data_IF_516724482713
#
_entry.id   IF_516724482713
#
_cell.length_a   1.000
_cell.length_b   1.000
_cell.length_c   1.000
_cell.angle_alpha   90.00
_cell.angle_beta   90.00
_cell.angle_gamma   90.00
#
_symmetry.space_group_name_H-M   'P 1'
#
loop_
_entity.id
_entity.type
_entity.pdbx_description
1 polymer ?
#
# COMPACT_ATOMS: atom_id res chain seq x y z
N UNK A 1 -0.83 -2.80 17.07
CA UNK A 1 -0.72 -1.41 17.78
C UNK A 1 -0.44 -0.54 16.81
N UNK A 2 -1.30 0.54 17.50
CA UNK A 2 -1.31 1.82 16.55
C UNK A 2 0.07 2.34 16.09
N UNK A 3 1.36 2.32 17.58
CA UNK A 3 2.87 2.95 17.66
C UNK A 3 2.93 2.25 16.10
N UNK A 4 2.68 1.26 15.38
CA UNK A 4 3.41 0.19 14.39
C UNK A 4 2.83 1.11 13.11
N UNK A 5 2.13 2.03 13.20
CA UNK A 5 2.03 2.59 12.24
C UNK A 5 3.01 3.63 11.58
N UNK A 6 2.97 3.71 10.26
CA UNK A 6 4.25 4.41 9.57
C UNK A 6 3.68 5.10 7.72
N UNK A 7 4.16 6.32 7.58
CA UNK A 7 4.20 6.65 6.23
C UNK A 7 5.18 6.78 5.99
N UNK A 8 5.22 6.57 4.38
CA UNK A 8 6.05 6.85 3.41
C UNK A 8 6.06 7.74 2.42
N UNK A 9 6.50 8.74 2.32
CA UNK A 9 6.56 10.19 1.30
C UNK A 9 6.99 9.60 0.13
N UNK A 10 6.65 9.30 -0.79
CA UNK A 10 6.56 8.72 -2.14
C UNK A 10 7.23 9.91 -2.91
N UNK A 11 8.42 9.29 -3.79
CA UNK A 11 9.42 10.20 -4.83
C UNK A 11 8.72 9.95 -5.75
N UNK A 12 8.21 8.77 -6.62
CA UNK A 12 7.84 8.18 -7.88
C UNK A 12 8.92 7.79 -8.41
N UNK A 13 8.48 7.65 -9.94
CA UNK A 13 9.61 6.83 -10.58
C UNK A 13 9.96 7.78 -11.70
N UNK A 14 11.36 8.07 -11.60
CA UNK A 14 12.24 9.22 -12.19
C UNK A 14 12.06 9.02 -13.49
N UNK A 15 11.55 10.01 -14.50
CA UNK A 15 11.49 10.37 -15.85
C UNK A 15 12.37 11.28 -15.95
N UNK A 16 13.39 11.10 -17.20
CA UNK A 16 14.61 11.80 -17.94
C UNK A 16 14.23 12.41 -19.11
N UNK A 17 13.95 14.03 -18.99
CA UNK A 17 13.50 14.18 -19.82
C UNK A 17 14.48 15.02 -20.78
N UNK A 18 15.28 15.09 -21.63
CA UNK A 18 16.58 15.43 -22.15
C UNK A 18 17.48 15.42 -21.02
N UNK A 19 18.20 16.25 -20.44
CA UNK A 19 19.38 16.48 -19.14
C UNK A 19 18.24 16.43 -18.00
N UNK A 20 16.95 16.77 -17.63
CA UNK A 20 16.51 17.00 -16.33
C UNK A 20 15.95 15.96 -16.51
N UNK A 21 15.88 15.13 -14.91
CA UNK A 21 15.19 14.70 -14.07
C UNK A 21 13.96 15.29 -13.78
N UNK A 22 12.90 14.26 -13.77
CA UNK A 22 11.80 14.59 -12.80
C UNK A 22 10.91 13.52 -12.30
N UNK A 23 10.01 13.33 -11.77
CA UNK A 23 9.37 12.46 -10.88
C UNK A 23 7.91 12.42 -11.33
N UNK A 24 7.60 11.46 -11.78
CA UNK A 24 6.36 11.11 -12.29
C UNK A 24 5.44 10.89 -10.92
N UNK A 25 4.41 11.55 -11.29
CA UNK A 25 3.54 11.96 -9.54
C UNK A 25 2.14 11.22 -10.11
N UNK A 26 1.24 10.52 -9.20
CA UNK A 26 0.24 9.40 -9.90
C UNK A 26 0.57 8.25 -10.17
N UNK A 27 1.40 7.57 -9.69
CA UNK A 27 1.18 6.28 -10.28
C UNK A 27 1.17 5.24 -9.06
N UNK A 28 0.35 4.98 -9.20
CA UNK A 28 -0.22 4.19 -7.75
C UNK A 28 0.34 2.98 -7.92
N UNK A 29 0.60 2.05 -8.71
CA UNK A 29 1.33 0.81 -8.28
C UNK A 29 2.94 0.97 -8.39
N UNK A 30 3.85 2.07 -9.25
CA UNK A 30 4.86 2.08 -9.22
C UNK A 30 5.43 2.54 -7.03
N UNK A 31 4.05 3.55 -6.88
CA UNK A 31 4.08 3.93 -5.35
C UNK A 31 3.76 3.01 -4.27
N UNK A 32 3.11 1.60 -4.55
CA UNK A 32 3.51 0.51 -3.93
C UNK A 32 4.29 -0.53 -4.30
N UNK A 33 5.22 -0.40 -4.88
CA UNK A 33 6.54 -1.03 -4.86
C UNK A 33 7.43 -0.35 -4.25
N UNK A 34 7.07 1.02 -4.42
CA UNK A 34 8.22 2.17 -3.51
C UNK A 34 8.16 1.55 -1.72
N UNK A 35 6.50 1.31 -1.36
CA UNK A 35 6.45 0.82 0.04
C UNK A 35 7.05 0.05 0.58
N UNK A 36 6.61 -0.91 -0.42
CA UNK A 36 6.71 -2.43 -0.41
C UNK A 36 8.28 -2.65 -0.33
N UNK A 37 9.20 -2.20 -1.18
CA UNK A 37 10.52 -2.16 -1.01
C UNK A 37 11.11 -1.81 -0.20
N UNK A 38 10.73 -0.85 0.20
CA UNK A 38 11.23 0.33 1.49
C UNK A 38 10.84 -0.73 2.85
N UNK A 39 9.95 -0.86 2.95
CA UNK A 39 8.82 -1.35 4.49
C UNK A 39 9.91 -2.38 4.42
N UNK A 40 10.13 -3.76 3.39
CA UNK A 40 10.72 -4.92 3.60
C UNK A 40 12.38 -4.87 4.05
N UNK A 41 12.92 -3.92 3.28
CA UNK A 41 14.28 -3.57 3.67
C UNK A 41 14.67 -3.00 5.36
N UNK A 42 13.57 -2.80 5.93
CA UNK A 42 13.92 -3.30 7.14
C UNK A 42 13.98 -3.91 8.39
N UNK A 43 14.86 -4.57 8.25
CA UNK A 43 14.92 -6.34 8.96
C UNK A 43 14.44 -6.11 10.57
N UNK A 44 14.61 -5.09 11.13
CA UNK A 44 13.85 -4.73 12.42
C UNK A 44 12.13 -4.74 12.46
N UNK A 45 11.67 -4.87 11.15
CA UNK A 45 10.17 -4.76 11.58
C UNK A 45 10.25 -6.59 10.76
N UNK A 46 8.93 -6.75 11.91
CA UNK A 46 8.85 -8.25 11.90
C UNK A 46 7.84 -8.29 10.70
N UNK A 47 8.17 -9.30 9.56
CA UNK A 47 7.17 -9.77 8.70
C UNK A 47 5.77 -9.88 9.18
N UNK A 48 4.90 -9.13 8.57
CA UNK A 48 3.39 -9.66 8.42
C UNK A 48 3.29 -11.01 7.73
N UNK A 49 1.62 -12.07 8.32
CA UNK A 49 1.82 -13.13 8.06
C UNK A 49 0.60 -12.91 6.70
N UNK A 50 0.27 -11.52 6.29
CA UNK A 50 -0.23 -11.46 5.31
C UNK A 50 0.03 -9.65 4.68
N UNK A 51 0.34 -9.31 3.88
CA UNK A 51 -0.50 -7.77 3.04
C UNK A 51 -2.02 -7.76 2.40
N UNK A 52 -2.55 -6.79 3.19
CA UNK A 52 -3.52 -6.12 2.40
C UNK A 52 -3.28 -5.18 1.62
N UNK A 53 -3.70 -5.09 0.53
CA UNK A 53 -3.77 -3.83 -0.62
C UNK A 53 -5.17 -3.26 -0.92
N UNK A 54 -5.00 -2.14 -1.06
CA UNK A 54 -6.00 -1.33 -1.47
C UNK A 54 -5.47 -0.68 -3.29
N UNK A 55 -7.16 -1.95 -3.79
CA UNK A 55 -6.89 -1.84 -5.43
C UNK A 55 -6.99 -3.54 -6.25
N UNK A 56 -6.99 -3.35 -7.22
CA UNK A 56 -7.02 -4.79 -8.09
C UNK A 56 -5.99 -5.46 -8.16
N UNK A 57 -6.48 -6.42 -9.27
CA UNK A 57 -5.50 -7.11 -9.87
C UNK A 57 -4.20 -6.87 -9.63
N UNK A 58 -4.24 -6.00 -10.69
CA UNK A 58 -2.93 -5.38 -11.17
C UNK A 58 -1.76 -4.84 -9.65
N UNK A 59 -2.59 -4.12 -8.89
CA UNK A 59 -2.09 -3.71 -7.06
C UNK A 59 -1.69 -5.33 -6.55
N UNK A 60 -2.06 -6.29 -6.76
CA UNK A 60 -1.71 -7.85 -5.68
C UNK A 60 -0.47 -8.46 -6.68
N UNK A 61 -0.05 -7.96 -8.01
CA UNK A 61 0.68 -8.57 -8.61
C UNK A 61 1.83 -7.61 -8.84
N UNK A 62 1.47 -6.50 -8.60
CA UNK A 62 2.97 -5.63 -8.27
C UNK A 62 3.09 -5.53 -6.86
N UNK A 63 2.65 -6.33 -5.66
CA UNK A 63 3.33 -6.73 -4.38
C UNK A 63 3.58 -7.97 -4.20
N UNK A 64 2.97 -8.89 -5.40
CA UNK A 64 3.45 -10.52 -5.00
C UNK A 64 5.20 -10.14 -5.83
N UNK A 65 5.42 -9.23 -6.88
CA UNK A 65 6.72 -9.19 -7.54
C UNK A 65 7.62 -8.74 -6.70
N UNK A 66 7.39 -8.05 -6.12
CA UNK A 66 8.50 -6.99 -5.24
C UNK A 66 8.56 -8.36 -3.73
N UNK A 67 7.56 -8.89 -3.32
CA UNK A 67 7.85 -10.25 -2.49
C UNK A 67 8.84 -11.42 -3.02
N UNK A 68 8.74 -11.22 -4.19
CA UNK A 68 9.44 -12.20 -5.20
C UNK A 68 10.73 -12.11 -4.82
N UNK A 69 11.01 -10.82 -5.35
CA UNK A 69 12.25 -9.83 -5.60
C UNK A 69 13.40 -9.85 -3.84
N UNK A 70 12.40 -9.77 -3.24
CA UNK A 70 12.77 -9.56 -1.67
C UNK A 70 12.92 -10.92 -1.60
N UNK A 71 12.81 -12.08 -2.02
CA UNK A 71 12.49 -13.68 -1.23
C UNK A 71 11.70 -14.06 -0.34
N UNK A 72 10.82 -13.52 0.31
CA UNK A 72 9.82 -13.21 1.23
C UNK A 72 8.74 -13.83 0.97
N UNK A 73 7.96 -15.23 1.30
CA UNK A 73 6.69 -15.99 1.14
C UNK A 73 5.89 -15.46 1.61
N UNK A 74 5.29 -13.46 1.66
CA UNK A 74 3.69 -13.05 2.29
C UNK A 74 2.96 -13.43 1.78
N UNK A 75 1.77 -14.06 1.84
CA UNK A 75 0.05 -13.41 1.19
C UNK A 75 -0.25 -12.00 0.76
N UNK A 76 -0.58 -12.20 -0.19
CA UNK A 76 -1.55 -10.73 -0.69
C UNK A 76 -2.49 -10.84 -1.04
N UNK A 77 -3.84 -10.09 -0.50
CA UNK A 77 -5.30 -9.87 -0.28
C UNK A 77 -5.05 -8.31 -0.87
N UNK A 78 -5.87 -8.20 -1.55
CA UNK A 78 -6.71 -7.11 -2.88
C UNK A 78 -8.08 -6.76 -2.14
N UNK A 79 -8.12 -5.33 -2.08
CA UNK A 79 -9.21 -4.94 -1.74
C UNK A 79 -9.67 -4.29 -2.81
N UNK A 80 -10.77 -4.43 -3.72
CA UNK A 80 -11.23 -4.06 -4.97
C UNK A 80 -12.55 -3.33 -4.38
N UNK A 81 -12.08 -1.42 -4.89
CA UNK A 81 -13.59 -0.69 -4.61
C UNK A 81 -14.57 -0.76 -5.45
N UNK A 82 -15.65 -0.16 -4.84
CA UNK A 82 -16.94 0.43 -5.85
C UNK A 82 -16.63 1.98 -6.54
N UNK A 83 -17.51 2.23 -7.04
CA UNK A 83 -17.43 3.78 -7.59
C UNK A 83 -17.70 4.63 -6.63
N UNK A 84 -18.21 4.09 -5.38
CA UNK A 84 -18.41 5.13 -3.98
C UNK A 84 -16.94 4.88 -3.15
N UNK A 85 -16.11 4.12 -3.65
CA UNK A 85 -14.68 3.40 -2.68
C UNK A 85 -15.10 3.21 -1.39
N UNK A 86 -16.66 2.24 -1.60
CA UNK A 86 -16.76 0.70 -0.43
C UNK A 86 -15.73 -0.27 -1.04
N UNK A 87 -15.65 -1.36 -0.26
CA UNK A 87 -14.95 -2.81 -0.73
C UNK A 87 -16.51 -3.22 -1.43
N UNK A 88 -15.93 -4.01 -2.73
CA UNK A 88 -16.68 -4.33 -3.62
C UNK A 88 -16.44 -6.16 -3.81
N UNK A 89 -15.51 -6.26 -3.28
CA UNK A 89 -14.65 -7.63 -3.43
C UNK A 89 -13.29 -7.86 -3.16
N UNK A 90 -12.64 -8.98 -2.68
CA UNK A 90 -11.63 -8.90 -2.10
C UNK A 90 -11.42 -10.54 -2.60
N UNK A 91 -9.65 -10.36 -3.55
CA UNK A 91 -9.22 -11.24 -4.17
C UNK A 91 -7.93 -11.41 -3.21
N UNK A 92 -8.06 -12.97 -2.83
CA UNK A 92 -6.91 -14.43 -2.39
C UNK A 92 -6.66 -14.20 -1.14
N UNK A 93 -7.80 -14.14 -0.32
CA UNK A 93 -8.61 -14.55 1.24
C UNK A 93 -8.17 -16.20 1.30
N UNK A 94 -9.04 -16.60 0.79
CA UNK A 94 -8.71 -18.12 0.50
C UNK A 94 -7.08 -18.69 0.58
N UNK A 95 -6.39 -18.32 0.01
CA UNK A 95 -4.99 -18.49 -0.05
C UNK A 95 -4.34 -18.10 0.97
N UNK A 96 -4.42 -16.82 1.56
CA UNK A 96 -3.99 -16.12 2.62
C UNK A 96 -4.53 -17.26 4.01
N UNK A 97 -5.48 -17.94 4.08
CA UNK A 97 -6.15 -18.24 5.27
C UNK A 97 -5.96 -17.12 5.88
N UNK A 98 -6.92 -15.74 5.67
CA UNK A 98 -7.48 -14.72 6.42
C UNK A 98 -8.92 -15.01 6.46
N UNK A 99 -9.90 -14.52 7.07
CA UNK A 99 -11.35 -14.19 7.06
C UNK A 99 -11.44 -12.87 6.58
N UNK A 100 -12.68 -12.77 5.76
CA UNK A 100 -12.67 -11.75 5.15
C UNK A 100 -13.30 -10.26 6.07
N UNK A 101 -13.42 -10.55 7.17
CA UNK A 101 -14.03 -9.45 8.26
C UNK A 101 -12.47 -8.64 8.52
N UNK A 102 -11.62 -9.42 8.89
CA UNK A 102 -9.82 -8.82 9.24
C UNK A 102 -9.99 -8.19 8.45
N UNK A 103 -9.59 -8.33 6.83
CA UNK A 103 -8.96 -7.99 5.23
C UNK A 103 -9.92 -6.47 5.47
N UNK A 104 -11.85 -6.53 5.75
CA UNK A 104 -12.05 -5.38 5.91
C UNK A 104 -11.59 -4.21 6.41
N UNK A 105 -11.77 -4.92 7.99
CA UNK A 105 -11.50 -4.18 9.46
C UNK A 105 -9.85 -3.79 9.08
N UNK A 106 -8.81 -4.15 8.52
CA UNK A 106 -7.68 -3.57 8.52
C UNK A 106 -7.22 -2.64 7.37
N UNK A 107 -8.28 -2.59 6.15
CA UNK A 107 -8.35 -1.87 5.13
C UNK A 107 -9.33 -0.70 5.68
N UNK A 108 -10.30 -0.23 6.09
CA UNK A 108 -10.79 0.18 6.81
C UNK A 108 -10.03 1.17 7.76
N UNK A 109 -9.48 0.73 8.69
CA UNK A 109 -8.30 0.85 9.73
C UNK A 109 -7.15 2.02 8.90
N UNK A 110 -6.96 1.55 7.92
CA UNK A 110 -5.59 2.04 6.82
C UNK A 110 -6.40 3.38 6.29
N UNK A 111 -7.53 3.21 6.04
CA UNK A 111 -8.52 4.66 5.25
C UNK A 111 -8.40 5.29 6.51
N UNK A 112 -8.84 5.00 7.62
CA UNK A 112 -9.09 6.28 8.57
C UNK A 112 -7.84 6.95 8.73
N UNK A 113 -6.72 6.25 9.36
CA UNK A 113 -5.26 6.68 9.43
C UNK A 113 -4.84 7.70 8.01
N UNK A 114 -5.05 7.26 6.86
CA UNK A 114 -4.54 8.10 5.64
C UNK A 114 -5.30 9.75 5.66
N UNK A 115 -7.18 9.20 5.77
CA UNK A 115 -7.77 10.66 5.67
C UNK A 115 -7.12 11.36 7.68
N UNK A 116 -7.25 10.87 8.07
CA UNK A 116 -6.88 11.47 9.28
C UNK A 116 -5.70 12.57 9.24
N UNK A 117 -4.25 12.14 8.51
CA UNK A 117 -3.13 12.69 8.19
C UNK A 117 -3.04 13.48 6.85
N UNK A 118 -4.28 13.14 5.90
CA UNK A 118 -4.55 14.22 4.63
C UNK A 118 -5.02 15.58 5.47
N UNK A 119 -5.94 16.05 6.61
CA UNK A 119 -6.39 16.54 6.96
C UNK A 119 -5.55 17.23 7.97
N UNK A 120 -4.84 16.40 8.67
CA UNK A 120 -3.83 17.47 9.57
C UNK A 120 -2.73 18.21 8.89
N UNK A 121 -2.58 17.38 7.59
CA UNK A 121 -1.57 18.00 6.66
C UNK A 121 -2.28 19.33 6.14
N UNK A 122 -3.31 19.16 5.47
CA UNK A 122 -4.03 20.41 4.98
C UNK A 122 -4.36 21.53 6.21
N UNK A 123 -4.78 21.25 7.16
CA UNK A 123 -4.81 22.20 8.01
C UNK A 123 -3.60 22.97 8.85
N UNK A 124 -2.06 22.19 8.12
CA UNK A 124 -0.81 22.91 8.54
C UNK A 124 -0.26 23.91 7.32
N UNK A 125 -1.35 24.01 6.52
CA UNK A 125 -1.03 24.44 5.44
C UNK A 125 -1.68 26.18 4.78
N UNK A 126 -2.52 26.24 5.86
CA UNK A 126 -3.53 27.05 5.80
C UNK A 126 -2.76 28.39 6.95
N UNK A 127 -1.60 28.87 7.13
CA UNK A 127 -0.83 29.73 8.03
C UNK A 127 0.12 30.49 7.02
#
# INVERSE_FOLDING_TARGET
AKSAYRIFRIRGPKKHVGRTTSYMQNDDIASLKEILSRRLGHPEWPLPKAIVVDGGTAHKKAAESVLKEVGVAISVVAVVKDGRHRPREIIGTRRAGIDETDVVLANAEAHRFSLARHRHARSRLVY
#
